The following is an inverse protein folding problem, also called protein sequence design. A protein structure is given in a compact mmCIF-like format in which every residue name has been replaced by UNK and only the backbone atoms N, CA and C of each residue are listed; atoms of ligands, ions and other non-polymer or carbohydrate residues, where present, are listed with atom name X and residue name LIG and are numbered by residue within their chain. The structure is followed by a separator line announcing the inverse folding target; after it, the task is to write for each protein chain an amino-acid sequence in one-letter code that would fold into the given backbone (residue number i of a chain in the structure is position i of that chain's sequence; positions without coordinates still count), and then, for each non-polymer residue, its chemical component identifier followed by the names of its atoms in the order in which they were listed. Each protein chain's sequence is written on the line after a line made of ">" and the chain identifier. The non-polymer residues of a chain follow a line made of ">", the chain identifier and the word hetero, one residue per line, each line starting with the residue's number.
data_IF_991246204768
#
_entry.id   IF_991246204768
#
_cell.length_a   1.000
_cell.length_b   1.000
_cell.length_c   1.000
_cell.angle_alpha   90.00
_cell.angle_beta   90.00
_cell.angle_gamma   90.00
#
_symmetry.space_group_name_H-M   'P 1'
#
loop_
_entity.id
_entity.type
_entity.pdbx_description
1 polymer ?
#
# COMPACT_ATOMS: atom_id res chain seq x y z
N UNK A 1 -7.39 6.25 1.07
CA UNK A 1 -7.78 7.43 2.10
C UNK A 1 -8.58 7.70 2.87
N UNK A 2 -10.22 7.69 1.97
CA UNK A 2 -11.53 8.20 2.50
C UNK A 2 -11.92 7.60 3.96
N UNK A 3 -11.96 5.86 3.84
CA UNK A 3 -11.62 4.72 4.81
C UNK A 3 -11.19 5.35 5.80
N UNK A 4 -9.74 5.87 5.86
CA UNK A 4 -8.78 5.93 6.78
C UNK A 4 -9.43 6.76 7.57
N UNK A 5 -9.74 8.31 6.69
CA UNK A 5 -9.67 9.65 7.56
C UNK A 5 -11.05 9.34 8.10
N UNK A 6 -11.72 8.88 7.80
CA UNK A 6 -13.61 8.48 8.54
C UNK A 6 -12.84 7.50 9.75
N UNK A 7 -12.03 6.82 9.58
CA UNK A 7 -11.75 5.90 11.05
C UNK A 7 -11.00 7.16 12.02
N UNK A 8 -10.13 7.74 11.81
CA UNK A 8 -9.15 8.85 12.50
C UNK A 8 -10.33 9.91 12.99
N UNK A 9 -11.42 10.43 12.33
CA UNK A 9 -11.91 11.06 13.17
C UNK A 9 -13.18 9.93 14.09
N UNK A 10 -13.98 9.32 13.79
CA UNK A 10 -14.59 8.17 14.74
C UNK A 10 -13.47 7.91 15.85
N UNK A 11 -12.25 7.80 15.85
CA UNK A 11 -11.15 7.16 16.95
C UNK A 11 -10.91 8.32 17.87
N UNK A 12 -10.85 9.91 16.84
CA UNK A 12 -10.92 11.06 17.91
C UNK A 12 -11.87 10.90 18.41
N UNK A 13 -12.99 11.50 17.76
CA UNK A 13 -14.35 11.62 18.66
C UNK A 13 -14.65 10.69 19.91
N UNK A 14 -14.48 9.59 19.95
CA UNK A 14 -14.43 7.92 20.96
C UNK A 14 -13.46 8.70 21.93
N UNK A 15 -12.54 8.96 21.98
CA UNK A 15 -10.86 10.15 22.69
C UNK A 15 -11.80 10.98 23.35
N UNK A 16 -12.37 12.25 22.70
CA UNK A 16 -12.94 13.11 23.56
C UNK A 16 -14.51 12.59 24.30
N UNK A 17 -14.81 11.97 23.68
CA UNK A 17 -16.12 11.29 24.56
C UNK A 17 -15.79 10.67 25.33
N UNK A 18 -14.92 9.61 26.00
CA UNK A 18 -14.36 9.06 27.30
C UNK A 18 -13.59 9.46 27.90
N UNK A 19 -12.72 11.04 27.43
CA UNK A 19 -11.96 11.56 28.25
C UNK A 19 -12.52 12.93 28.86
N UNK A 20 -13.83 13.53 28.46
CA UNK A 20 -14.45 15.02 28.47
C UNK A 20 -13.64 16.06 28.25
N UNK A 21 -12.11 15.76 27.56
CA UNK A 21 -11.12 16.54 26.90
C UNK A 21 -11.35 16.79 25.50
N UNK A 22 -11.16 17.72 25.32
CA UNK A 22 -11.30 18.13 23.55
C UNK A 22 -9.48 18.21 23.10
N UNK A 23 -8.46 18.28 24.28
CA UNK A 23 -7.38 18.38 23.87
C UNK A 23 -6.77 16.83 23.63
N UNK A 24 -7.22 15.83 23.78
CA UNK A 24 -6.63 14.51 23.33
C UNK A 24 -7.52 14.47 22.08
N UNK A 25 -8.85 14.54 21.75
CA UNK A 25 -8.89 14.32 20.50
C UNK A 25 -8.19 15.06 19.68
N UNK A 26 -7.83 16.01 19.53
CA UNK A 26 -6.96 16.54 18.52
C UNK A 26 -6.02 16.41 17.95
N UNK A 27 -5.06 15.90 19.25
CA UNK A 27 -3.87 15.21 19.68
C UNK A 27 -3.68 13.68 18.87
N UNK A 28 -5.06 13.09 18.90
CA UNK A 28 -5.21 11.62 18.03
C UNK A 28 -5.33 12.11 16.81
N UNK A 29 -5.92 13.26 16.38
CA UNK A 29 -6.10 13.38 15.16
C UNK A 29 -4.69 13.55 14.34
N UNK A 30 -3.57 14.39 14.87
CA UNK A 30 -2.30 14.68 14.42
C UNK A 30 -1.85 13.69 14.47
N UNK A 31 -1.77 12.86 15.40
CA UNK A 31 -0.56 11.22 15.40
C UNK A 31 -1.11 10.16 14.52
N UNK A 32 -2.85 10.21 14.51
CA UNK A 32 -3.20 9.31 13.45
C UNK A 32 -3.06 9.78 12.05
N UNK A 33 -3.16 11.51 11.65
CA UNK A 33 -2.84 11.30 10.19
C UNK A 33 -1.19 11.24 10.04
N UNK A 34 -0.08 11.61 11.08
CA UNK A 34 1.15 11.13 10.82
C UNK A 34 1.22 9.98 10.10
N UNK A 35 0.37 8.43 10.93
CA UNK A 35 0.66 7.67 10.58
C UNK A 35 -0.03 7.15 9.58
N UNK A 36 -0.98 7.38 9.18
CA UNK A 36 -1.90 7.74 7.57
C UNK A 36 -0.35 7.91 6.40
N UNK A 37 0.00 8.68 6.73
CA UNK A 37 1.04 9.91 5.89
C UNK A 37 1.97 8.74 5.59
N UNK A 38 2.43 8.41 6.95
CA UNK A 38 3.26 7.33 6.90
C UNK A 38 3.49 5.63 6.55
N UNK A 39 2.11 5.01 6.33
CA UNK A 39 1.79 3.94 5.89
C UNK A 39 1.41 4.08 4.45
N UNK A 40 0.79 5.36 3.80
CA UNK A 40 0.49 5.54 2.72
C UNK A 40 1.86 5.67 1.47
N UNK A 41 3.26 6.42 1.86
CA UNK A 41 4.79 6.19 1.66
C UNK A 41 5.24 5.20 1.86
N UNK A 42 5.02 4.19 2.55
CA UNK A 42 5.65 2.89 2.55
C UNK A 42 4.81 1.61 2.07
N UNK A 43 3.48 1.80 1.75
CA UNK A 43 2.54 1.26 1.18
C UNK A 43 3.29 1.66 -0.55
N UNK A 44 3.60 2.70 -0.79
CA UNK A 44 4.19 2.74 -2.17
C UNK A 44 4.72 1.94 -2.82
N UNK A 45 6.18 1.96 -1.73
CA UNK A 45 7.38 1.41 -2.07
C UNK A 45 7.22 -0.09 -1.68
N UNK A 46 6.65 -0.32 -0.77
CA UNK A 46 6.31 -2.03 -0.79
C UNK A 46 5.74 -2.75 -1.85
N UNK A 47 4.29 -2.02 -2.96
CA UNK A 47 3.90 -2.25 -4.12
C UNK A 47 5.20 -2.59 -5.10
N UNK A 48 5.52 -1.24 -5.19
CA UNK A 48 6.52 -1.17 -5.87
C UNK A 48 7.82 -2.12 -6.13
N UNK A 49 8.04 -2.71 -4.42
CA UNK A 49 9.30 -4.00 -4.35
C UNK A 49 7.89 -5.03 -4.68
N UNK A 50 6.97 -5.19 -4.60
CA UNK A 50 6.27 -6.42 -4.64
C UNK A 50 6.09 -6.99 -5.90
N UNK A 51 5.91 -5.88 -6.86
CA UNK A 51 5.78 -5.34 -8.42
C UNK A 51 6.78 -6.27 -9.03
N UNK A 52 8.45 -5.82 -8.77
CA UNK A 52 9.69 -5.68 -9.17
C UNK A 52 9.73 -7.63 -8.43
N UNK A 53 9.35 -7.74 -7.55
CA UNK A 53 9.16 -9.26 -7.02
C UNK A 53 8.01 -10.43 -7.95
N UNK A 54 6.97 -9.77 -8.38
CA UNK A 54 6.27 -10.42 -8.87
C UNK A 54 6.48 -10.65 -10.55
N UNK A 55 7.05 -9.58 -10.88
CA UNK A 55 7.81 -9.81 -12.14
C UNK A 55 9.38 -10.53 -12.47
N UNK A 56 9.76 -10.93 -10.98
CA UNK A 56 10.97 -11.50 -11.42
C UNK A 56 10.79 -12.81 -10.99
N UNK A 57 9.56 -12.91 -10.01
CA UNK A 57 8.97 -14.46 -10.06
C UNK A 57 8.32 -15.14 -11.57
N UNK A 58 7.74 -14.30 -12.28
CA UNK A 58 7.31 -14.26 -13.55
C UNK A 58 8.57 -14.40 -14.37
N UNK A 59 9.92 -14.82 -13.96
CA UNK A 59 10.74 -14.77 -15.07
C UNK A 59 11.30 -13.51 -15.79
N UNK A 60 10.69 -12.55 -16.07
CA UNK A 60 10.69 -11.07 -16.75
C UNK A 60 11.99 -10.70 -15.70
N UNK A 61 13.14 -11.14 -16.68
CA UNK A 61 14.27 -10.04 -16.03
C UNK A 61 14.06 -8.61 -17.61
N UNK A 62 14.62 -7.54 -16.70
CA UNK A 62 14.61 -6.21 -17.52
C UNK A 62 15.81 -6.43 -18.38
N UNK A 63 16.53 -7.27 -18.63
CA UNK A 63 17.50 -7.78 -19.90
C UNK A 63 16.59 -8.14 -20.95
N UNK A 64 16.67 -7.24 -22.05
CA UNK A 64 15.52 -7.10 -23.23
C UNK A 64 16.01 -8.69 -23.63
N UNK A 65 14.93 -9.95 -23.62
CA UNK A 65 14.43 -11.20 -24.25
C UNK A 65 14.57 -10.90 -25.82
N UNK A 66 15.42 -11.53 -26.55
CA UNK A 66 15.02 -11.09 -28.20
C UNK A 66 13.40 -12.35 -28.08
N UNK A 67 12.96 -11.60 -29.62
CA UNK A 67 10.87 -11.75 -29.83
C UNK A 67 10.83 -13.65 -29.97
N UNK A 68 12.57 -14.25 -30.33
CA UNK A 68 11.85 -15.55 -30.22
C UNK A 68 11.82 -16.14 -28.50
N UNK A 69 12.08 -15.86 -27.43
CA UNK A 69 12.55 -16.17 -26.11
C UNK A 69 10.88 -15.60 -25.85
N UNK A 70 10.39 -14.60 -25.81
CA UNK A 70 9.12 -14.10 -26.12
C UNK A 70 7.70 -15.17 -26.16
N UNK A 71 8.07 -15.64 -27.40
CA UNK A 71 7.00 -16.40 -27.95
C UNK A 71 6.95 -17.82 -27.78
N UNK A 72 7.91 -18.68 -26.86
CA UNK A 72 8.21 -19.82 -26.30
C UNK A 72 7.87 -19.29 -25.02
N UNK A 73 7.82 -18.32 -24.02
CA UNK A 73 7.27 -18.00 -23.27
C UNK A 73 5.70 -18.09 -23.00
N UNK A 74 5.02 -17.31 -23.94
CA UNK A 74 3.57 -17.16 -24.40
C UNK A 74 3.13 -18.52 -24.86
N UNK A 75 3.60 -19.55 -25.49
CA UNK A 75 3.41 -20.76 -25.97
C UNK A 75 3.21 -21.71 -24.35
N UNK A 76 4.10 -21.33 -23.79
CA UNK A 76 4.28 -22.39 -22.54
C UNK A 76 3.11 -21.76 -21.45
N UNK A 77 2.57 -20.45 -20.94
CA UNK A 77 1.88 -20.04 -20.52
C UNK A 77 0.38 -20.26 -21.51
N UNK A 78 0.01 -20.48 -22.15
CA UNK A 78 -1.36 -20.94 -22.77
C UNK A 78 -1.63 -22.47 -22.97
N UNK A 79 -0.23 -23.15 -22.52
CA UNK A 79 -0.38 -24.81 -22.83
C UNK A 79 -0.16 -25.23 -21.20
N UNK A 80 -0.17 -24.77 -20.30
CA UNK A 80 -0.14 -25.22 -18.74
C UNK A 80 -1.55 -24.85 -18.21
#
# INVERSE_FOLDING_TARGET
>A
MIFSASQAVVVSGLIWYFTSQWQFAVAAIFVIGVFIQFAYERMTISIEASRIKALADLGWKEDSLSDEEYIVRIEKALNG
#
